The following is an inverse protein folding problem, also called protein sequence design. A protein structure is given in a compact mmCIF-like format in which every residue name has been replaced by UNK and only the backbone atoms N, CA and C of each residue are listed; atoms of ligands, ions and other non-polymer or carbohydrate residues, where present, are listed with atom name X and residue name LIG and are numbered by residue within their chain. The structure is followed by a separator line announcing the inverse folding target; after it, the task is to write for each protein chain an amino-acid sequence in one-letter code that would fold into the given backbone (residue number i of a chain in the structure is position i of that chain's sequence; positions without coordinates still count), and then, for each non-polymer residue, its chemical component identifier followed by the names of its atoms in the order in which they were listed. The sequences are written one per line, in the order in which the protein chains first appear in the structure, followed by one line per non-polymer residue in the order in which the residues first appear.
data_IF_787933961040
#
_entry.id   IF_787933961040
#
_cell.length_a   1.000
_cell.length_b   1.000
_cell.length_c   1.000
_cell.angle_alpha   90.00
_cell.angle_beta   90.00
_cell.angle_gamma   90.00
#
_symmetry.space_group_name_H-M   'P 1'
#
loop_
_entity.id
_entity.type
_entity.pdbx_description
1 polymer ?
#
# COMPACT_ATOMS: atom_id res chain seq x y z
N UNK A 1 20.11 1.37 -8.06
CA UNK A 1 19.61 0.28 -7.36
C UNK A 1 18.50 -1.13 -7.47
N UNK A 2 17.97 -0.79 -8.61
CA UNK A 2 16.76 -1.23 -9.32
C UNK A 2 17.66 -2.48 -10.05
N UNK A 3 18.76 -2.79 -10.46
CA UNK A 3 19.54 -3.35 -11.16
C UNK A 3 20.12 -4.67 -10.63
N UNK A 4 20.10 -4.21 -9.02
CA UNK A 4 20.74 -5.47 -8.48
C UNK A 4 20.64 -6.88 -8.39
N UNK A 5 19.26 -7.45 -8.70
CA UNK A 5 18.66 -8.37 -8.77
C UNK A 5 19.46 -9.01 -10.68
N UNK A 6 19.61 -8.00 -11.31
CA UNK A 6 20.06 -8.26 -12.68
C UNK A 6 21.62 -8.87 -12.04
N UNK A 7 22.57 -8.63 -11.46
CA UNK A 7 23.69 -8.36 -11.38
C UNK A 7 23.86 -9.46 -10.39
N UNK A 8 23.60 -10.45 -9.73
CA UNK A 8 23.79 -11.47 -8.67
C UNK A 8 22.54 -12.48 -8.68
N UNK A 9 23.41 -13.82 -8.73
CA UNK A 9 22.48 -14.44 -8.76
C UNK A 9 22.05 -15.47 -7.50
N UNK A 10 21.14 -14.61 -6.64
CA UNK A 10 19.83 -14.72 -5.83
C UNK A 10 18.55 -14.40 -6.61
N UNK A 11 17.56 -15.53 -6.02
CA UNK A 11 16.60 -15.50 -6.32
C UNK A 11 15.58 -14.68 -5.65
N UNK A 12 15.06 -13.78 -5.96
CA UNK A 12 13.94 -12.82 -5.53
C UNK A 12 12.43 -13.12 -5.33
N UNK A 13 11.83 -13.28 -4.48
CA UNK A 13 10.51 -13.90 -4.59
C UNK A 13 9.29 -12.98 -4.66
N UNK A 14 9.88 -11.93 -3.75
CA UNK A 14 8.77 -10.75 -3.80
C UNK A 14 9.61 -9.32 -2.88
N UNK A 15 9.33 -8.49 -3.25
CA UNK A 15 9.80 -6.96 -2.49
C UNK A 15 8.76 -6.42 -1.28
N UNK A 16 9.15 -6.20 -0.77
CA UNK A 16 8.26 -5.31 0.17
C UNK A 16 8.67 -3.93 0.60
N UNK A 17 7.49 -3.46 -0.20
CA UNK A 17 7.39 -1.43 0.29
C UNK A 17 7.13 -1.21 1.61
N UNK A 18 7.96 -0.16 2.08
CA UNK A 18 7.56 0.43 3.32
C UNK A 18 6.59 1.35 3.36
N UNK A 19 6.06 1.73 4.43
CA UNK A 19 5.71 3.20 4.92
C UNK A 19 5.95 4.52 4.20
N UNK A 20 6.80 4.34 2.95
CA UNK A 20 7.31 5.80 2.54
C UNK A 20 6.85 6.44 1.57
N UNK A 21 5.92 5.53 0.77
CA UNK A 21 5.07 5.56 -0.77
C UNK A 21 4.00 6.60 -1.07
N UNK A 22 3.08 5.91 0.67
CA UNK A 22 1.70 6.58 0.14
C UNK A 22 1.75 7.76 1.02
N UNK A 23 0.79 8.49 0.72
CA UNK A 23 0.34 9.89 1.39
C UNK A 23 -0.62 8.84 3.01
N UNK A 24 0.01 10.44 3.92
CA UNK A 24 -0.18 10.66 5.38
C UNK A 24 -1.29 11.41 5.18
N UNK A 25 -2.42 11.45 6.62
CA UNK A 25 -2.79 12.54 6.97
C UNK A 25 -2.93 12.40 8.44
N UNK A 26 -3.84 12.53 9.19
CA UNK A 26 -4.18 12.71 10.38
C UNK A 26 -3.61 11.65 11.55
N UNK A 27 -2.85 12.19 12.45
CA UNK A 27 -1.82 11.29 12.95
C UNK A 27 -0.86 10.34 12.09
N UNK A 28 -0.56 10.66 11.22
CA UNK A 28 0.21 9.95 10.31
C UNK A 28 -0.42 8.93 9.85
N UNK A 29 -1.87 8.94 9.73
CA UNK A 29 -2.13 7.37 9.18
C UNK A 29 -2.42 7.43 7.65
N UNK A 30 -2.52 6.56 6.65
CA UNK A 30 -2.78 6.08 5.09
C UNK A 30 -4.02 6.64 5.25
N UNK A 31 -3.81 8.29 4.32
CA UNK A 31 -5.13 8.58 3.44
C UNK A 31 -4.19 9.88 1.84
N UNK A 32 -4.80 9.16 0.78
CA UNK A 32 -4.59 7.48 -0.16
C UNK A 32 -4.24 7.04 0.67
N UNK A 33 -4.61 5.40 0.02
CA UNK A 33 -3.50 4.17 -0.09
C UNK A 33 -3.18 3.96 -1.90
N UNK A 34 -2.09 5.25 -2.30
CA UNK A 34 -1.81 5.59 -3.65
C UNK A 34 -0.43 5.73 -3.41
N UNK A 35 0.47 5.39 -4.92
CA UNK A 35 1.86 6.02 -4.51
C UNK A 35 1.70 7.56 -5.09
N UNK A 36 2.75 8.16 -4.08
CA UNK A 36 3.36 9.52 -4.38
C UNK A 36 4.28 9.58 -5.78
N UNK A 37 3.72 10.58 -6.85
CA UNK A 37 4.50 11.04 -7.84
C UNK A 37 6.05 11.19 -7.69
N UNK A 38 6.25 12.18 -6.52
CA UNK A 38 7.27 12.69 -6.06
C UNK A 38 8.65 11.55 -5.61
N UNK A 39 7.87 10.25 -5.03
CA UNK A 39 8.31 9.15 -4.48
C UNK A 39 8.87 8.01 -6.08
N UNK A 40 7.55 7.93 -7.09
CA UNK A 40 7.13 6.99 -7.74
C UNK A 40 6.63 7.98 -9.12
N UNK A 41 7.52 8.61 -9.86
CA UNK A 41 6.54 9.57 -10.88
C UNK A 41 5.85 9.13 -11.72
N UNK A 42 6.35 7.28 -12.27
CA UNK A 42 5.51 7.00 -12.75
C UNK A 42 4.57 6.26 -12.94
N UNK A 43 4.39 5.83 -11.26
CA UNK A 43 3.65 5.14 -10.35
C UNK A 43 4.55 3.45 -10.53
N UNK A 44 3.40 2.65 -9.39
CA UNK A 44 3.64 1.77 -9.15
C UNK A 44 4.00 0.58 -10.11
N UNK A 45 2.25 0.71 -10.67
CA UNK A 45 2.69 -0.20 -12.35
C UNK A 45 3.66 0.12 -12.94
N UNK A 46 4.60 1.03 -13.37
CA UNK A 46 5.65 1.46 -13.94
C UNK A 46 7.08 0.38 -13.06
N UNK A 47 6.97 0.82 -12.01
CA UNK A 47 8.04 0.01 -11.17
C UNK A 47 7.75 -1.74 -11.20
N UNK A 48 6.88 -1.77 -10.77
CA UNK A 48 6.36 -3.36 -11.40
C UNK A 48 7.00 -3.96 -12.18
N UNK A 49 6.75 -3.27 -14.01
CA UNK A 49 7.20 -3.86 -15.14
C UNK A 49 8.48 -3.53 -15.09
N UNK A 50 9.40 -2.77 -14.60
CA UNK A 50 10.58 -2.36 -14.07
C UNK A 50 11.08 -3.52 -13.81
N UNK A 51 11.19 -3.55 -12.53
CA UNK A 51 11.32 -5.64 -11.70
C UNK A 51 10.80 -6.90 -12.13
N UNK A 52 10.66 -6.56 -13.81
CA UNK A 52 10.55 -7.79 -14.19
C UNK A 52 9.23 -8.63 -13.48
N UNK A 53 7.81 -7.84 -13.13
CA UNK A 53 7.22 -8.19 -12.96
C UNK A 53 7.19 -9.83 -11.45
N UNK A 54 8.43 -9.19 -10.48
CA UNK A 54 8.77 -9.53 -9.50
C UNK A 54 7.43 -9.17 -8.59
N UNK A 55 6.42 -10.27 -7.71
CA UNK A 55 5.36 -9.51 -6.85
C UNK A 55 6.17 -8.64 -6.06
N UNK A 56 5.09 -7.80 -5.41
CA UNK A 56 4.98 -6.38 -4.38
C UNK A 56 4.43 -6.95 -3.23
N UNK A 57 4.97 -6.91 -1.96
CA UNK A 57 4.74 -6.88 -0.75
C UNK A 57 4.16 -5.59 -0.38
N UNK A 58 3.59 -5.32 0.42
CA UNK A 58 3.40 -3.60 1.26
C UNK A 58 2.96 -3.94 2.58
N UNK A 59 3.48 -3.05 3.12
CA UNK A 59 2.32 -2.37 5.12
C UNK A 59 1.48 -0.91 4.47
N UNK A 60 0.78 -1.05 5.69
CA UNK A 60 0.90 0.29 5.93
C UNK A 60 0.37 0.35 7.70
N UNK A 61 0.50 1.12 8.39
CA UNK A 61 0.53 1.63 9.85
C UNK A 61 -0.97 1.53 10.18
N UNK A 62 -1.68 2.42 10.60
CA UNK A 62 -2.61 2.56 10.65
C UNK A 62 -3.60 3.28 9.54
N UNK A 63 -5.24 3.63 9.51
CA UNK A 63 -5.55 4.41 8.45
C UNK A 63 -5.90 5.67 9.03
N UNK A 64 -5.91 6.92 8.48
CA UNK A 64 -6.23 8.19 9.38
C UNK A 64 -7.80 8.60 9.99
N UNK A 65 -8.40 9.23 10.64
CA UNK A 65 -9.51 9.40 11.02
C UNK A 65 -10.22 10.14 10.18
N UNK A 66 -9.41 10.83 8.93
CA UNK A 66 -9.65 11.85 8.14
C UNK A 66 -9.42 11.04 6.54
N UNK A 67 -9.52 9.99 7.02
CA UNK A 67 -8.88 8.97 5.64
C UNK A 67 -10.55 8.99 4.43
N UNK A 68 -10.14 9.40 2.72
CA UNK A 68 -11.04 9.67 1.84
C UNK A 68 -11.93 8.17 1.46
N UNK A 69 -11.48 7.25 2.56
CA UNK A 69 -12.10 5.96 2.62
C UNK A 69 -13.54 5.84 3.29
N UNK A 70 -13.59 6.51 3.82
CA UNK A 70 -15.07 7.75 5.06
C UNK A 70 -16.09 7.22 4.13
N UNK A 71 -16.06 7.75 2.72
CA UNK A 71 -17.08 8.11 1.93
C UNK A 71 -18.06 6.26 1.42
N UNK A 72 -16.97 5.44 1.63
CA UNK A 72 -17.35 4.00 1.09
C UNK A 72 -17.53 3.04 2.07
N UNK A 73 -16.98 2.93 3.11
CA UNK A 73 -16.69 2.01 3.95
C UNK A 73 -16.69 2.35 5.42
N UNK A 74 -17.60 1.61 6.57
CA UNK A 74 -17.51 1.56 7.91
C UNK A 74 -15.75 1.63 8.17
N UNK A 75 -15.91 2.83 9.45
CA UNK A 75 -14.60 2.45 10.13
C UNK A 75 -15.04 3.12 11.54
N UNK A 76 -14.44 2.44 12.39
CA UNK A 76 -14.15 2.75 13.81
C UNK A 76 -12.77 3.48 14.08
N UNK A 77 -13.49 4.74 14.48
CA UNK A 77 -12.58 6.06 14.83
C UNK A 77 -12.25 5.71 16.16
N UNK A 78 -10.83 5.91 16.88
CA UNK A 78 -10.01 6.28 17.79
C UNK A 78 -9.72 7.85 18.07
N UNK A 79 -10.36 8.54 18.89
CA UNK A 79 -10.61 9.96 18.62
C UNK A 79 -9.32 10.13 19.37
N UNK A 80 -8.88 9.27 20.52
CA UNK A 80 -7.81 9.24 21.54
C UNK A 80 -6.20 9.18 20.61
N UNK A 81 -6.12 8.21 20.45
CA UNK A 81 -5.14 8.06 19.30
C UNK A 81 -5.30 8.55 18.44
N UNK A 82 -6.24 9.29 17.71
CA UNK A 82 -6.30 9.77 16.27
C UNK A 82 -5.88 8.53 14.70
N UNK A 83 -6.67 7.35 14.96
CA UNK A 83 -6.41 6.16 14.39
C UNK A 83 -7.71 5.81 13.79
N UNK A 84 -7.85 5.30 12.63
CA UNK A 84 -8.93 4.48 12.06
C UNK A 84 -8.72 3.15 11.96
N UNK A 85 -9.74 2.18 11.72
CA UNK A 85 -10.00 0.55 11.55
C UNK A 85 -11.39 0.17 11.14
N UNK A 86 -10.95 -0.03 9.45
CA UNK A 86 -11.95 -0.37 8.54
C UNK A 86 -13.15 -1.91 9.57
N UNK A 87 -14.08 -1.69 9.80
CA UNK A 87 -14.96 -2.79 10.14
C UNK A 87 -15.81 -2.96 9.32
N UNK A 88 -16.97 -4.28 9.36
CA UNK A 88 -17.97 -4.69 8.82
C UNK A 88 -17.24 -5.95 7.76
N UNK A 89 -17.64 -6.43 6.88
CA UNK A 89 -17.16 -7.28 5.94
C UNK A 89 -15.43 -7.15 5.36
N UNK A 90 -15.18 -7.66 5.00
CA UNK A 90 -13.92 -7.94 4.11
C UNK A 90 -14.13 -7.13 3.10
N UNK A 91 -14.28 -6.39 2.02
CA UNK A 91 -15.02 -5.65 1.11
C UNK A 91 -13.92 -4.77 1.38
N UNK A 92 -13.37 -3.94 2.33
CA UNK A 92 -12.50 -2.58 2.15
C UNK A 92 -11.23 -3.43 2.07
N UNK A 93 -10.67 -4.67 2.38
CA UNK A 93 -9.67 -5.33 1.80
C UNK A 93 -9.56 -6.10 0.97
N UNK A 94 -10.66 -6.72 0.20
CA UNK A 94 -10.48 -6.86 -0.89
C UNK A 94 -10.42 -6.29 -1.92
N UNK A 95 -11.39 -5.01 -2.22
CA UNK A 95 -11.07 -3.42 -3.18
C UNK A 95 -9.94 -3.15 -3.03
N UNK A 96 -9.36 -2.73 -2.20
CA UNK A 96 -8.07 -2.48 -2.03
C UNK A 96 -6.54 -2.97 -2.65
N UNK A 97 -7.01 -4.88 -2.25
CA UNK A 97 -6.13 -6.26 -2.88
C UNK A 97 -6.16 -6.02 -3.78
N UNK A 98 -7.44 -6.52 -4.36
CA UNK A 98 -7.92 -6.80 -6.16
C UNK A 98 -7.42 -5.63 -6.83
N UNK A 99 -7.31 -4.48 -6.43
CA UNK A 99 -6.95 -2.88 -7.23
C UNK A 99 -5.35 -3.57 -7.25
N UNK A 100 -4.83 -3.35 -6.42
CA UNK A 100 -3.64 -3.45 -5.86
C UNK A 100 -2.81 -4.04 -6.70
N UNK A 101 -3.50 -5.68 -6.81
CA UNK A 101 -2.74 -6.89 -7.35
C UNK A 101 -3.07 -6.57 -8.40
N UNK A 102 -4.18 -6.24 -9.49
CA UNK A 102 -4.41 -6.19 -10.78
C UNK A 102 -2.97 -5.03 -11.32
N UNK A 103 -3.19 -3.70 -10.77
CA UNK A 103 -2.51 -2.93 -10.89
C UNK A 103 -0.93 -3.02 -11.08
N UNK A 104 -0.64 -3.40 -10.08
CA UNK A 104 1.26 -3.47 -9.73
C UNK A 104 1.60 -4.09 -9.16
N UNK A 105 0.58 -5.51 -8.67
CA UNK A 105 1.03 -6.97 -8.75
C UNK A 105 1.36 -7.43 -7.09
N UNK A 106 0.59 -6.55 -6.33
CA UNK A 106 0.61 -6.65 -5.04
C UNK A 106 -0.10 -8.48 -4.66
N UNK A 107 0.88 -8.86 -4.20
CA UNK A 107 0.23 -10.38 -3.65
C UNK A 107 -0.09 -10.59 -2.19
N UNK A 108 0.43 -9.37 -0.79
CA UNK A 108 0.84 -9.68 -0.02
C UNK A 108 0.38 -8.04 1.00
N UNK A 109 -0.45 -8.10 2.14
CA UNK A 109 -1.07 -6.96 2.97
C UNK A 109 -0.90 -6.75 3.92
N UNK A 110 -0.15 -6.27 4.74
CA UNK A 110 0.25 -6.44 6.55
C UNK A 110 -0.10 -4.45 6.81
N UNK A 111 -1.09 -4.94 7.99
CA UNK A 111 -1.42 -3.83 8.53
C UNK A 111 -0.73 -4.01 10.49
N UNK A 112 -0.60 -2.71 10.86
CA UNK A 112 -0.21 -3.09 12.06
C UNK A 112 -0.45 -1.44 13.13
#
# INVERSE_FOLDING_TARGET
MLDIHRKINLPFHYIQLDSWWYYKAIGGGVSPWKSRPDIFPDGLPTLYRQMESIPLAAHNRYWAPDTVYFDKYALLIDNINQLSLPIGNDLFRIDLLSEAAHDWGLIMYEQY
#
